data_IF_870579195327
#
_entry.id   IF_870579195327
#
_cell.length_a   1.000
_cell.length_b   1.000
_cell.length_c   1.000
_cell.angle_alpha   90.00
_cell.angle_beta   90.00
_cell.angle_gamma   90.00
#
_symmetry.space_group_name_H-M   'P 1'
#
loop_
_entity.id
_entity.type
_entity.pdbx_description
1 polymer ?
#
# COMPACT_ATOMS: atom_id res chain seq x y z
N UNK A 1 10.86 -10.73 16.24
CA UNK A 1 10.90 -10.53 14.95
C UNK A 1 10.02 -10.35 14.26
N UNK A 2 10.04 -8.89 13.84
CA UNK A 2 8.89 -8.27 13.09
C UNK A 2 8.61 -8.13 12.14
N UNK A 3 8.35 -9.24 11.10
CA UNK A 3 9.07 -9.42 9.13
C UNK A 3 7.57 -8.73 8.60
N UNK A 4 6.48 -8.78 9.14
CA UNK A 4 5.21 -8.47 8.11
C UNK A 4 4.69 -6.83 8.43
N UNK A 5 4.64 -6.09 7.73
CA UNK A 5 4.56 -4.69 7.52
C UNK A 5 3.17 -4.67 6.56
N UNK A 6 1.98 -3.74 6.71
CA UNK A 6 1.06 -3.39 5.78
C UNK A 6 1.05 -2.79 4.92
N UNK A 7 0.89 -2.99 3.75
CA UNK A 7 1.15 -2.58 2.30
C UNK A 7 0.75 -0.83 2.29
N UNK A 8 -0.16 -0.56 2.89
CA UNK A 8 -0.23 1.10 3.20
C UNK A 8 0.81 1.69 3.79
N UNK A 9 1.52 0.83 4.83
CA UNK A 9 2.21 1.70 5.54
C UNK A 9 3.58 1.57 4.91
N UNK A 10 3.96 0.52 4.28
CA UNK A 10 5.33 0.53 3.41
C UNK A 10 5.10 1.80 2.53
N UNK A 11 3.65 2.16 1.51
CA UNK A 11 3.39 2.67 0.63
C UNK A 11 3.72 4.56 1.35
N UNK A 12 3.53 4.25 2.28
CA UNK A 12 3.42 5.91 3.07
C UNK A 12 5.10 6.35 3.32
N UNK A 13 5.98 5.37 3.96
CA UNK A 13 6.94 5.14 3.69
C UNK A 13 8.28 5.34 2.34
N UNK A 14 7.68 4.80 1.41
CA UNK A 14 8.29 4.74 -0.09
C UNK A 14 7.80 6.34 -0.32
N UNK A 15 7.10 7.01 0.01
CA UNK A 15 6.64 8.39 -0.27
C UNK A 15 6.00 8.51 -1.48
N UNK A 16 5.06 7.34 -1.88
CA UNK A 16 4.66 6.69 -3.17
C UNK A 16 3.39 7.67 -3.21
N UNK A 17 2.52 7.89 -2.17
CA UNK A 17 1.45 8.65 -2.02
C UNK A 17 2.05 9.72 -1.26
N UNK A 18 0.63 11.18 -1.01
CA UNK A 18 0.99 12.27 -0.19
C UNK A 18 1.12 11.94 1.16
N UNK A 19 -0.77 11.08 1.22
CA UNK A 19 -1.02 10.53 2.95
C UNK A 19 -1.04 9.06 3.05
N UNK A 20 -1.23 8.48 3.86
CA UNK A 20 -1.46 7.33 3.92
C UNK A 20 -3.29 6.42 4.08
N UNK A 21 -3.85 7.44 3.87
CA UNK A 21 -5.57 7.35 3.65
C UNK A 21 -5.34 7.68 1.76
N UNK A 22 -4.45 8.00 1.18
CA UNK A 22 -4.40 7.97 -0.04
C UNK A 22 -3.93 6.47 -0.54
N UNK A 23 -2.60 6.07 0.02
CA UNK A 23 -2.48 4.76 0.00
C UNK A 23 -3.41 3.28 -0.27
N UNK A 24 -4.30 3.58 1.13
CA UNK A 24 -5.40 2.83 1.31
C UNK A 24 -6.38 2.79 0.52
N UNK A 25 -6.95 3.99 -0.08
CA UNK A 25 -7.57 4.25 -1.27
C UNK A 25 -7.06 3.11 -2.73
N UNK A 26 -6.17 3.58 -2.76
CA UNK A 26 -4.72 3.01 -4.36
C UNK A 26 -5.44 1.38 -4.32
N UNK A 27 -4.74 0.68 -2.76
CA UNK A 27 -5.03 -0.59 -2.34
C UNK A 27 -6.46 -1.20 -2.95
N UNK A 28 -7.77 -0.26 -2.16
CA UNK A 28 -9.18 -1.01 -2.48
C UNK A 28 -9.47 -0.71 -3.88
N UNK A 29 -9.33 0.71 -4.57
CA UNK A 29 -9.25 0.52 -5.66
C UNK A 29 -8.84 -0.35 -6.98
N UNK A 30 -7.64 -0.53 -6.56
CA UNK A 30 -7.07 -1.67 -7.16
C UNK A 30 -6.39 -0.71 -8.30
N UNK A 31 -5.78 0.22 -7.41
CA UNK A 31 -4.67 1.06 -8.31
C UNK A 31 -3.25 0.68 -7.73
N UNK A 32 -3.00 -0.44 -6.93
CA UNK A 32 -1.52 -1.14 -6.26
C UNK A 32 -2.22 -2.45 -6.61
N UNK A 33 -1.15 -2.59 -7.68
CA UNK A 33 -0.93 -4.19 -7.83
C UNK A 33 0.26 -4.82 -6.99
N UNK A 34 0.27 -6.22 -6.55
CA UNK A 34 1.79 -6.81 -5.87
C UNK A 34 1.63 -7.98 -6.37
N UNK A 35 2.43 -8.62 -7.49
CA UNK A 35 2.86 -10.15 -8.19
C UNK A 35 1.77 -9.65 -8.89
N UNK A 36 1.33 -8.99 -9.41
CA UNK A 36 0.04 -9.06 -10.54
C UNK A 36 -1.34 -9.32 -10.08
N UNK A 37 -1.23 -9.28 -8.84
CA UNK A 37 -2.99 -9.27 -8.22
C UNK A 37 -3.15 -7.76 -7.04
N UNK A 38 -4.59 -7.85 -7.40
CA UNK A 38 -4.72 -6.50 -6.89
C UNK A 38 -4.13 -6.19 -5.19
N UNK A 39 -4.04 -5.57 -4.60
CA UNK A 39 -3.69 -5.08 -3.13
C UNK A 39 -4.79 -5.28 -2.18
N UNK A 40 -4.26 -5.79 -0.98
CA UNK A 40 -5.28 -5.76 -0.03
C UNK A 40 -4.27 -5.90 1.63
#
# INVERSE_FOLDING_TARGET
>A
MVNELRLDVWLDIACLFKTRSEAQDACKTGRVSVNRQPAK
#
